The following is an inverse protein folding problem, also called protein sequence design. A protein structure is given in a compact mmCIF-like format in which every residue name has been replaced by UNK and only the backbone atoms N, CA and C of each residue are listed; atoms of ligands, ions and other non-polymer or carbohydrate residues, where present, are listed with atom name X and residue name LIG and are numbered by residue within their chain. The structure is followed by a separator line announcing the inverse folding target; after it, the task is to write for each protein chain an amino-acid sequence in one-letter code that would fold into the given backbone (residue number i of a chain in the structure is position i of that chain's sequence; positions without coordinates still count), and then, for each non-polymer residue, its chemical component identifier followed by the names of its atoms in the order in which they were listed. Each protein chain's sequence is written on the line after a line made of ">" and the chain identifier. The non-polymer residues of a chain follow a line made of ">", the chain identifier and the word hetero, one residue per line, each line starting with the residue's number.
data_IF_915386087704
#
_entry.id   IF_915386087704
#
_cell.length_a   1.000
_cell.length_b   1.000
_cell.length_c   1.000
_cell.angle_alpha   90.00
_cell.angle_beta   90.00
_cell.angle_gamma   90.00
#
_symmetry.space_group_name_H-M   'P 1'
#
loop_
_entity.id
_entity.type
_entity.pdbx_description
1 polymer ?
#
# COMPACT_ATOMS: atom_id res chain seq x y z
N UNK A 1 -0.77 -16.92 -16.74
CA UNK A 1 0.04 -17.87 -15.32
C UNK A 1 0.80 -16.29 -14.24
N UNK A 2 0.77 -15.05 -14.29
CA UNK A 2 1.09 -14.28 -13.37
C UNK A 2 -0.76 -13.84 -12.42
N UNK A 3 -1.75 -13.71 -13.58
CA UNK A 3 -2.85 -13.74 -13.15
C UNK A 3 -3.12 -14.33 -12.16
N UNK A 4 -2.65 -15.74 -12.24
CA UNK A 4 -3.70 -17.12 -11.09
C UNK A 4 -2.53 -16.34 -9.83
N UNK A 5 -1.16 -16.12 -9.46
CA UNK A 5 -0.81 -15.81 -8.40
C UNK A 5 -1.23 -14.55 -7.69
N UNK A 6 -2.63 -13.31 -8.50
CA UNK A 6 -2.99 -12.59 -8.19
C UNK A 6 -4.20 -12.64 -7.77
N UNK A 7 -5.15 -14.11 -7.90
CA UNK A 7 -6.30 -14.03 -7.09
C UNK A 7 -6.35 -13.79 -5.25
N UNK A 8 -7.54 -13.18 -5.37
CA UNK A 8 -7.93 -12.77 -4.06
C UNK A 8 -6.39 -12.05 -3.31
N UNK A 9 -6.41 -11.28 -3.88
CA UNK A 9 -4.75 -10.33 -2.79
C UNK A 9 -5.33 -9.96 -1.72
N UNK A 10 -4.71 -9.64 -0.41
CA UNK A 10 -4.42 -9.34 0.30
C UNK A 10 -4.35 -7.95 0.41
N UNK A 11 -5.18 -6.69 1.01
CA UNK A 11 -4.86 -5.51 0.70
C UNK A 11 -5.01 -4.83 2.01
N UNK A 12 -4.20 -4.54 2.91
CA UNK A 12 -4.13 -3.81 4.49
C UNK A 12 -4.98 -2.59 4.47
N UNK A 13 -5.46 -1.95 4.70
CA UNK A 13 -6.06 -0.59 4.78
C UNK A 13 -5.87 -0.13 6.09
N UNK A 14 -5.39 1.07 6.47
CA UNK A 14 -5.78 1.61 7.83
C UNK A 14 -4.53 2.84 7.73
N UNK A 15 -4.87 4.17 8.39
CA UNK A 15 -3.80 5.19 8.44
C UNK A 15 -2.51 5.31 9.03
N UNK A 16 -2.03 5.86 8.41
CA UNK A 16 -0.45 6.34 9.10
C UNK A 16 -0.55 5.74 10.53
N UNK A 17 0.64 4.95 11.58
CA UNK A 17 0.33 4.64 12.59
C UNK A 17 -0.41 3.92 13.54
N UNK A 18 -1.19 3.31 12.83
CA UNK A 18 -2.54 2.58 13.42
C UNK A 18 -2.00 1.10 13.64
N UNK A 19 -1.05 0.77 13.28
CA UNK A 19 -0.94 -0.98 13.22
C UNK A 19 -0.80 -1.83 12.03
N UNK A 20 -0.48 -0.72 10.88
CA UNK A 20 -0.62 -1.72 9.68
C UNK A 20 0.88 -2.30 9.37
N UNK A 21 1.81 -1.51 9.58
CA UNK A 21 3.14 -2.37 9.66
C UNK A 21 3.05 -3.43 10.32
N UNK A 22 2.98 -3.41 11.75
CA UNK A 22 3.18 -4.72 12.52
C UNK A 22 2.07 -5.45 11.97
N UNK A 23 1.17 -5.30 12.09
CA UNK A 23 0.07 -6.30 10.97
C UNK A 23 0.67 -7.22 9.80
N UNK A 24 1.29 -6.41 8.56
CA UNK A 24 1.84 -6.89 7.62
C UNK A 24 2.72 -7.70 7.54
N UNK A 25 3.69 -6.97 8.87
CA UNK A 25 5.39 -8.32 8.73
C UNK A 25 4.58 -9.59 9.86
N UNK A 26 3.32 -9.56 10.67
CA UNK A 26 2.81 -10.51 11.01
C UNK A 26 2.40 -12.03 9.91
N UNK A 27 1.63 -11.17 9.24
CA UNK A 27 0.57 -12.20 8.31
C UNK A 27 1.87 -12.18 7.02
N UNK A 28 2.78 -11.70 6.83
CA UNK A 28 4.20 -11.68 6.32
C UNK A 28 5.06 -13.52 6.27
N UNK A 29 4.61 -13.51 7.81
CA UNK A 29 5.68 -14.76 7.95
C UNK A 29 4.84 -15.73 7.53
N UNK A 30 3.67 -15.76 7.29
CA UNK A 30 3.52 -17.20 6.54
C UNK A 30 3.84 -17.78 5.29
N UNK A 31 4.04 -18.97 4.42
CA UNK A 31 4.70 -19.02 3.63
C UNK A 31 4.51 -18.54 2.10
N UNK A 32 2.98 -18.63 2.11
CA UNK A 32 2.17 -18.10 1.08
C UNK A 32 2.13 -16.41 1.11
N UNK A 33 2.79 -15.74 2.11
CA UNK A 33 2.47 -14.19 1.33
C UNK A 33 3.67 -13.85 1.03
N UNK A 34 3.54 -12.73 -0.57
CA UNK A 34 4.57 -11.71 -0.92
C UNK A 34 4.17 -10.76 -0.14
N UNK A 35 4.55 -9.95 0.68
CA UNK A 35 4.37 -9.36 1.48
C UNK A 35 5.06 -7.70 0.55
N UNK A 36 4.15 -6.97 0.25
CA UNK A 36 4.85 -5.32 -0.31
C UNK A 36 4.35 -4.19 0.49
N UNK A 37 5.41 -3.66 1.28
CA UNK A 37 5.48 -2.09 2.35
C UNK A 37 5.46 -0.97 1.47
N UNK A 38 4.20 -0.78 1.32
CA UNK A 38 4.43 0.66 0.64
C UNK A 38 5.16 1.16 -0.83
N UNK A 39 4.74 0.63 -2.06
CA UNK A 39 5.46 0.52 -3.21
C UNK A 39 4.44 1.54 -4.08
N UNK A 40 4.98 2.91 -3.39
CA UNK A 40 4.11 3.94 -3.34
C UNK A 40 3.92 4.07 -4.70
N UNK A 41 5.47 4.48 -5.34
CA UNK A 41 5.74 4.50 -7.16
C UNK A 41 4.60 3.49 -8.24
N UNK A 42 4.73 2.52 -7.84
CA UNK A 42 4.15 1.22 -8.22
C UNK A 42 2.38 1.84 -8.58
N UNK A 43 1.91 2.12 -7.42
CA UNK A 43 0.74 2.85 -7.36
C UNK A 43 0.07 4.33 -7.98
N UNK A 44 1.33 4.82 -7.60
CA UNK A 44 1.35 6.46 -8.70
C UNK A 44 1.32 5.92 -10.07
N UNK A 45 2.18 4.90 -10.97
CA UNK A 45 2.91 5.14 -12.15
C UNK A 45 1.34 5.41 -13.28
N UNK A 46 1.58 6.37 -14.30
CA UNK A 46 0.66 6.88 -14.91
C UNK A 46 -0.25 7.80 -14.33
N UNK A 47 -0.05 8.26 -13.18
CA UNK A 47 -1.21 9.18 -12.32
C UNK A 47 -0.10 9.97 -11.57
N UNK A 48 1.02 10.30 -12.06
CA UNK A 48 2.04 10.95 -11.29
C UNK A 48 1.63 12.14 -10.60
N UNK A 49 0.98 12.84 -11.24
CA UNK A 49 0.53 14.40 -11.35
C UNK A 49 -0.73 14.60 -10.39
N UNK A 50 -1.58 13.00 -10.45
CA UNK A 50 -2.75 13.24 -9.43
C UNK A 50 -1.80 13.18 -7.81
N UNK A 51 -2.67 13.89 -7.10
CA UNK A 51 -2.99 13.77 -5.88
C UNK A 51 -3.10 12.05 -5.33
N UNK A 52 -2.87 11.56 -3.61
CA UNK A 52 -3.22 10.25 -3.70
C UNK A 52 -4.48 9.84 -3.12
N UNK A 53 -5.36 10.81 -3.17
CA UNK A 53 -6.66 10.80 -3.83
C UNK A 53 -7.02 10.48 -5.23
N UNK A 54 -6.98 9.20 -5.87
CA UNK A 54 -7.24 8.82 -7.20
C UNK A 54 -9.06 8.08 -7.32
N UNK A 55 -9.75 8.39 -8.19
CA UNK A 55 -11.11 7.70 -8.40
C UNK A 55 -10.64 6.13 -9.08
N UNK A 56 -11.39 5.18 -9.76
CA UNK A 56 -11.73 4.07 -10.21
C UNK A 56 -11.00 4.70 -11.92
N UNK A 57 -11.57 5.84 -12.59
CA UNK A 57 -11.38 6.45 -13.43
C UNK A 57 -9.64 6.67 -13.95
N UNK A 58 -8.94 6.92 -13.21
CA UNK A 58 -7.44 6.28 -12.99
C UNK A 58 -7.04 5.44 -12.83
N UNK A 59 -7.60 3.91 -12.90
CA UNK A 59 -7.31 2.87 -12.88
C UNK A 59 -7.48 2.24 -14.83
N UNK A 60 -6.76 3.02 -15.48
CA UNK A 60 -6.45 2.74 -17.08
C UNK A 60 -5.97 1.55 -17.33
N UNK A 61 -6.39 1.08 -18.47
CA UNK A 61 -6.31 -0.21 -18.90
C UNK A 61 -4.52 -0.42 -18.57
N UNK A 62 -3.89 0.72 -19.29
CA UNK A 62 -2.37 0.27 -18.97
C UNK A 62 -1.76 0.82 -17.22
N UNK A 63 -2.55 1.29 -16.55
CA UNK A 63 -2.03 1.40 -15.07
C UNK A 63 -2.57 -0.06 -14.25
N UNK A 64 -3.53 -0.73 -14.99
CA UNK A 64 -4.03 -2.22 -14.35
C UNK A 64 -3.17 -2.59 -14.75
N UNK A 65 -2.58 -2.71 -16.16
CA UNK A 65 -1.61 -3.97 -16.84
C UNK A 65 -0.35 -3.50 -16.09
N UNK A 66 0.12 -2.38 -15.50
CA UNK A 66 1.81 -2.30 -15.54
C UNK A 66 1.68 -2.87 -13.77
N UNK A 67 0.85 -2.07 -12.72
CA UNK A 67 0.48 -2.53 -11.71
C UNK A 67 0.53 -3.99 -11.02
N UNK A 68 -0.14 -4.73 -11.91
CA UNK A 68 -0.64 -6.00 -11.72
C UNK A 68 0.60 -7.09 -12.52
N UNK A 69 0.96 -6.58 -13.35
CA UNK A 69 2.38 -7.30 -13.95
C UNK A 69 3.41 -6.85 -13.04
N UNK A 70 3.97 -5.57 -12.44
CA UNK A 70 5.00 -5.85 -11.26
C UNK A 70 4.33 -6.32 -10.20
N UNK A 71 3.21 -6.79 -9.44
CA UNK A 71 3.42 -7.63 -8.72
C UNK A 71 3.03 -9.07 -8.47
N UNK A 72 2.64 -9.35 -10.01
CA UNK A 72 2.96 -10.79 -10.51
C UNK A 72 4.21 -11.05 -10.56
N UNK A 73 5.16 -10.78 -11.36
CA UNK A 73 6.47 -10.65 -11.76
C UNK A 73 7.24 -10.63 -10.02
N UNK A 74 6.81 -10.03 -9.21
CA UNK A 74 7.67 -10.26 -7.87
C UNK A 74 7.60 -11.09 -7.11
N UNK A 75 5.77 -11.83 -7.11
CA UNK A 75 5.36 -12.94 -6.35
C UNK A 75 6.25 -13.77 -6.85
N UNK A 76 6.63 -14.16 -8.13
CA UNK A 76 6.97 -15.30 -9.40
C UNK A 76 8.59 -15.44 -8.49
N UNK A 77 8.93 -13.87 -8.85
CA UNK A 77 10.31 -14.03 -8.52
C UNK A 77 10.34 -14.38 -6.72
N UNK A 78 9.92 -13.96 -5.79
CA UNK A 78 9.95 -14.40 -4.62
C UNK A 78 9.22 -16.05 -3.98
N UNK A 79 8.82 -17.12 -5.10
CA UNK A 79 8.39 -18.22 -4.87
C UNK A 79 7.09 -18.02 -4.21
N UNK A 80 6.21 -16.96 -4.26
CA UNK A 80 4.93 -17.05 -3.40
C UNK A 80 3.57 -16.57 -3.88
N UNK A 81 3.02 -17.68 -3.00
CA UNK A 81 1.33 -17.85 -4.10
C UNK A 81 0.61 -16.85 -4.07
N UNK A 82 0.77 -15.56 -3.40
CA UNK A 82 -0.06 -14.22 -2.62
C UNK A 82 -0.18 -13.61 -2.09
N UNK A 83 -0.27 -12.10 -3.14
CA UNK A 83 -0.04 -10.67 -2.51
C UNK A 83 -0.93 -10.77 -1.16
N UNK A 84 0.32 -9.57 -0.56
CA UNK A 84 -0.07 -9.00 0.97
C UNK A 84 0.63 -7.81 0.44
N UNK A 85 -0.34 -6.69 0.56
CA UNK A 85 0.42 -5.70 0.62
C UNK A 85 -0.63 -4.56 1.54
N UNK A 86 -0.02 -3.23 1.93
CA UNK A 86 -0.08 -2.16 2.50
C UNK A 86 0.80 -0.90 2.55
N UNK A 87 0.00 -0.50 2.34
CA UNK A 87 -0.19 1.13 1.71
C UNK A 87 -1.18 1.90 2.09
N UNK A 88 -0.98 2.83 3.47
CA UNK A 88 -1.53 3.84 3.78
C UNK A 88 -2.32 4.52 3.03
N UNK A 89 -1.81 4.93 2.30
CA UNK A 89 -2.45 6.08 1.04
C UNK A 89 -3.39 5.45 0.39
N UNK A 90 -3.86 4.40 0.75
CA UNK A 90 -4.53 3.31 -0.91
C UNK A 90 -5.91 4.22 0.45
N UNK A 91 -5.80 3.76 1.62
CA UNK A 91 -7.53 4.51 2.52
C UNK A 91 -8.08 5.23 1.24
N UNK A 92 -7.11 6.49 0.84
CA UNK A 92 -7.51 7.81 -0.05
C UNK A 92 -7.69 7.51 -1.57
N UNK A 93 -7.53 6.16 -1.29
CA UNK A 93 -8.41 5.38 -3.01
C UNK A 93 -8.84 4.07 -3.41
N UNK A 94 -10.18 3.74 -2.26
CA UNK A 94 -10.06 2.09 -2.23
C UNK A 94 -10.73 1.96 -3.49
N UNK A 95 -11.66 2.39 -4.12
CA UNK A 95 -12.05 2.29 -5.49
C UNK A 95 -11.02 2.18 -6.57
N UNK A 96 -10.05 3.26 -6.54
CA UNK A 96 -9.06 2.78 -7.23
C UNK A 96 -8.54 1.48 -7.09
N UNK A 97 -8.16 1.08 -6.08
CA UNK A 97 -7.29 -0.48 -5.59
C UNK A 97 -8.50 -1.35 -6.23
N UNK A 98 -9.72 -1.23 -6.04
CA UNK A 98 -10.51 -2.45 -6.00
C UNK A 98 -10.82 -2.38 -7.60
N UNK A 99 -10.70 -1.67 -8.17
CA UNK A 99 -10.86 -1.58 -9.56
C UNK A 99 -9.38 -2.66 -10.38
N UNK A 100 -8.49 -2.13 -10.19
CA UNK A 100 -7.15 -3.06 -10.20
C UNK A 100 -6.99 -4.78 -9.50
N UNK A 101 -7.64 -4.63 -8.45
CA UNK A 101 -8.04 -6.18 -8.21
C UNK A 101 -9.58 -6.56 -7.15
N UNK A 102 -10.09 -6.70 -8.38
CA UNK A 102 -12.02 -6.79 -7.95
C UNK A 102 -12.23 -7.74 -7.16
N UNK A 103 -11.43 -8.61 -6.91
CA UNK A 103 -11.62 -9.77 -6.21
C UNK A 103 -10.59 -9.80 -5.28
N UNK A 104 -10.30 -8.98 -4.33
CA UNK A 104 -9.46 -8.46 -3.48
C UNK A 104 -9.99 -8.53 -1.84
N UNK A 105 -9.02 -8.75 -1.16
CA UNK A 105 -9.73 -9.29 0.30
C UNK A 105 -8.91 -7.88 1.24
N UNK A 106 -10.07 -7.24 1.88
CA UNK A 106 -9.59 -6.17 2.34
C UNK A 106 -9.61 -6.44 4.11
N UNK A 107 -8.41 -6.31 4.44
CA UNK A 107 -8.12 -6.18 6.05
C UNK A 107 -7.88 -4.79 6.39
N UNK A 108 -9.03 -4.38 6.94
CA UNK A 108 -9.12 -2.82 7.47
C UNK A 108 -8.67 -2.24 9.36
N UNK A 109 -7.60 -1.59 9.83
CA UNK A 109 -6.92 -1.64 10.32
C UNK A 109 -7.88 -0.32 11.12
N UNK A 110 -8.08 -0.12 12.47
CA UNK A 110 -8.96 0.55 13.11
C UNK A 110 -8.69 0.87 14.29
N UNK A 111 -7.81 2.27 14.51
CA UNK A 111 -7.48 3.01 15.67
C UNK A 111 -8.11 3.67 16.64
N UNK A 112 -7.64 4.51 17.86
CA UNK A 112 -8.49 5.35 17.98
C UNK A 112 -8.20 6.69 17.20
N UNK A 113 -8.76 7.34 16.55
CA UNK A 113 -8.35 8.71 16.02
C UNK A 113 -7.23 9.41 16.86
N UNK A 114 -7.58 9.86 17.91
CA UNK A 114 -6.74 10.66 18.88
C UNK A 114 -5.25 10.51 19.54
N UNK A 115 -5.28 8.82 19.69
CA UNK A 115 -3.93 8.11 19.91
C UNK A 115 -3.33 7.89 18.48
N UNK A 116 -4.13 8.15 17.18
CA UNK A 116 -3.41 7.76 16.08
C UNK A 116 -2.96 9.42 15.69
N UNK A 117 -3.48 10.51 15.99
CA UNK A 117 -3.00 11.77 15.80
C UNK A 117 -1.89 12.00 16.68
N UNK A 118 -1.82 11.63 17.68
CA UNK A 118 -0.67 11.65 18.86
C UNK A 118 0.48 10.94 18.51
N UNK A 119 0.81 9.67 17.90
CA UNK A 119 1.33 8.72 17.39
C UNK A 119 1.88 10.13 16.15
N UNK A 120 1.15 10.22 15.03
CA UNK A 120 1.88 11.03 14.14
C UNK A 120 2.38 12.36 14.25
N UNK A 121 2.10 12.90 15.25
CA UNK A 121 2.45 14.07 16.11
C UNK A 121 4.06 13.84 16.62
N UNK A 122 4.10 12.71 17.69
CA UNK A 122 5.43 12.02 17.99
C UNK A 122 6.15 11.95 16.79
N UNK A 123 5.87 11.19 15.81
CA UNK A 123 6.51 10.35 14.84
C UNK A 123 7.46 11.89 14.10
N UNK A 124 6.96 12.78 13.85
CA UNK A 124 7.37 14.16 13.11
C UNK A 124 7.90 14.97 13.63
N UNK A 125 7.84 15.09 15.04
CA UNK A 125 8.36 15.89 16.22
C UNK A 125 9.70 15.14 16.87
N UNK A 126 9.83 14.42 16.70
CA UNK A 126 10.96 13.35 16.98
C UNK A 126 11.61 13.12 16.09
N UNK A 127 12.88 14.07 16.03
CA UNK A 127 14.28 13.80 14.91
C UNK A 127 14.85 12.16 15.14
N UNK A 128 14.38 11.67 16.17
CA UNK A 128 14.63 10.11 15.91
C UNK A 128 14.79 9.23 14.79
N UNK A 129 13.73 9.89 13.94
CA UNK A 129 13.83 8.62 12.80
C UNK A 129 13.66 9.47 11.67
N UNK A 130 15.03 10.32 11.68
CA UNK A 130 15.68 10.37 10.23
C UNK A 130 14.81 10.98 9.20
N UNK A 131 13.78 11.68 9.52
CA UNK A 131 13.26 12.77 7.80
C UNK A 131 14.49 13.22 8.03
N UNK A 132 15.28 12.62 6.74
CA UNK A 132 16.53 13.51 5.92
C UNK A 132 15.17 14.76 5.10
N UNK A 133 15.60 15.93 5.57
CA UNK A 133 15.34 17.26 4.91
C UNK A 133 16.02 17.10 3.67
N UNK A 134 15.13 16.49 2.77
CA UNK A 134 15.62 16.79 1.11
C UNK A 134 15.62 18.46 1.20
N UNK A 135 16.65 19.30 1.26
CA UNK A 135 16.49 20.79 1.04
C UNK A 135 15.80 21.09 1.69
N UNK A 136 15.86 22.19 2.40
CA UNK A 136 14.60 23.12 2.94
C UNK A 136 13.12 23.55 2.66
N UNK A 137 12.39 22.45 2.12
CA UNK A 137 11.03 22.30 1.76
C UNK A 137 10.64 20.84 2.79
N UNK A 138 9.91 21.13 3.75
CA UNK A 138 9.10 20.03 4.50
C UNK A 138 8.57 19.96 3.49
N UNK A 139 8.27 18.27 2.40
CA UNK A 139 7.14 17.83 2.29
C UNK A 139 6.27 17.33 2.95
N UNK A 140 4.95 17.17 3.40
CA UNK A 140 4.11 16.98 3.46
C UNK A 140 3.37 15.84 2.84
#
# INVERSE_FOLDING_TARGET
>A
MSEELLKKPVIILGPPRSGTTILGSLLSQHSHFGYFEEPRAVWRWGNEKHSDWMGPECATHDVKRYIRGYFGDRLKEMGKARLLEKTPQNCLRPEFVDSIFPDAKYIIVHRDPIETVRSIESFWTDNTYGVQSIGSKKIW
#
